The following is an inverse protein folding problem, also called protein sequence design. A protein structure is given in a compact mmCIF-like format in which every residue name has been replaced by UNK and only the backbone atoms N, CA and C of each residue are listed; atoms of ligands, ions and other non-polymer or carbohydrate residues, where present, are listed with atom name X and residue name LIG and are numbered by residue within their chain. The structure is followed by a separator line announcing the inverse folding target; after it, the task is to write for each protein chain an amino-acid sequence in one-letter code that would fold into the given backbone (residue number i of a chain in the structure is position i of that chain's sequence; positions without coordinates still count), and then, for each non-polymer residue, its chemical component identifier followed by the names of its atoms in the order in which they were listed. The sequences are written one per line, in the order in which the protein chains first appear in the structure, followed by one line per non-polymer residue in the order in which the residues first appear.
data_IF_649670068598
#
_entry.id   IF_649670068598
#
_cell.length_a   1.000
_cell.length_b   1.000
_cell.length_c   1.000
_cell.angle_alpha   90.00
_cell.angle_beta   90.00
_cell.angle_gamma   90.00
#
_symmetry.space_group_name_H-M   'P 1'
#
loop_
_entity.id
_entity.type
_entity.pdbx_description
1 polymer ?
#
# COMPACT_ATOMS: atom_id res chain seq x y z
N UNK A 1 18.56 21.22 0.80
CA UNK A 1 18.55 19.94 0.69
C UNK A 1 17.50 19.75 -0.61
N UNK A 2 17.87 18.97 -1.91
CA UNK A 2 16.77 18.94 -2.67
C UNK A 2 16.43 17.48 -2.55
N UNK A 3 14.28 17.59 -2.43
CA UNK A 3 13.83 16.44 -2.12
C UNK A 3 13.86 15.42 -3.89
N UNK A 4 13.90 14.24 -3.90
CA UNK A 4 14.11 13.59 -4.84
C UNK A 4 12.87 13.57 -5.47
N UNK A 5 12.82 13.87 -7.13
CA UNK A 5 11.67 14.06 -7.37
C UNK A 5 11.35 12.30 -8.57
N UNK A 6 9.81 12.57 -7.75
CA UNK A 6 9.42 11.33 -8.57
C UNK A 6 8.81 11.28 -10.15
N UNK A 7 8.33 10.30 -10.89
CA UNK A 7 7.77 10.37 -12.03
C UNK A 7 7.02 11.68 -12.36
N UNK A 8 6.99 11.86 -13.79
CA UNK A 8 5.82 12.85 -13.65
C UNK A 8 4.80 12.14 -14.28
N UNK A 9 3.58 12.98 -14.75
CA UNK A 9 2.20 11.79 -15.55
C UNK A 9 3.21 11.64 -16.96
N UNK A 10 4.10 12.43 -17.56
CA UNK A 10 4.28 12.04 -19.01
C UNK A 10 5.54 10.86 -19.18
N UNK A 11 6.34 10.62 -17.96
CA UNK A 11 7.55 10.08 -17.86
C UNK A 11 6.61 8.37 -17.56
N UNK A 12 5.24 7.94 -17.75
CA UNK A 12 4.72 6.93 -16.73
C UNK A 12 3.81 6.68 -17.52
N UNK A 13 3.85 5.21 -18.42
CA UNK A 13 3.16 4.39 -19.39
C UNK A 13 2.76 3.17 -18.65
N UNK A 14 1.26 2.80 -19.45
CA UNK A 14 0.69 1.56 -19.24
C UNK A 14 1.61 0.64 -19.50
N UNK A 15 1.47 -0.31 -18.45
CA UNK A 15 2.21 -1.48 -18.54
C UNK A 15 3.39 -1.32 -17.90
N UNK A 16 3.65 0.13 -17.05
CA UNK A 16 4.89 0.40 -16.06
C UNK A 16 4.47 -0.17 -14.96
N UNK A 17 5.64 -0.56 -14.28
CA UNK A 17 5.17 -1.43 -13.11
C UNK A 17 6.19 -0.61 -12.02
N UNK A 18 5.98 -0.53 -10.64
CA UNK A 18 7.21 -0.61 -9.62
C UNK A 18 6.76 -1.15 -8.27
N UNK A 19 7.83 -1.66 -7.55
CA UNK A 19 7.56 -2.55 -5.93
C UNK A 19 8.18 -2.32 -5.27
N UNK A 20 7.52 -2.08 -4.11
CA UNK A 20 8.57 -1.87 -2.88
C UNK A 20 8.35 -3.79 -1.76
N UNK A 21 9.32 -3.92 -1.15
CA UNK A 21 9.07 -4.89 0.03
C UNK A 21 9.40 -4.38 1.04
N UNK A 22 8.50 -4.67 2.63
CA UNK A 22 9.00 -4.21 4.03
C UNK A 22 8.52 -6.09 4.73
N UNK A 23 9.57 -5.83 5.83
CA UNK A 23 9.22 -7.01 6.53
C UNK A 23 8.91 -6.74 8.12
N UNK A 24 7.24 -6.81 8.20
CA UNK A 24 6.47 -6.32 9.11
C UNK A 24 6.62 -6.56 10.53
N UNK A 25 6.76 -5.78 11.34
CA UNK A 25 7.52 -6.33 12.96
C UNK A 25 6.22 -5.92 13.68
N UNK A 26 6.38 -6.15 14.88
CA UNK A 26 5.89 -5.47 16.03
C UNK A 26 5.22 -4.24 16.22
N UNK A 27 6.25 -3.31 16.06
CA UNK A 27 6.17 -2.24 15.90
C UNK A 27 5.21 -1.45 14.83
N UNK A 28 4.97 -2.21 13.88
CA UNK A 28 3.48 -1.68 12.80
C UNK A 28 2.27 -2.33 13.39
N UNK A 29 2.34 -3.15 14.03
CA UNK A 29 1.48 -3.73 15.09
C UNK A 29 0.71 -2.54 16.14
N UNK A 30 2.07 -2.13 17.50
CA UNK A 30 1.69 -1.51 18.76
C UNK A 30 1.32 -0.26 17.84
N UNK A 31 1.88 0.34 17.04
CA UNK A 31 2.23 1.57 16.26
C UNK A 31 0.48 1.37 15.37
N UNK A 32 0.14 0.70 14.83
CA UNK A 32 -0.82 0.61 14.25
C UNK A 32 -2.22 1.28 14.78
N UNK A 33 -2.09 -0.02 16.10
CA UNK A 33 -3.40 0.56 17.30
C UNK A 33 -3.60 1.43 18.03
N UNK A 34 -2.32 2.23 18.25
CA UNK A 34 -2.37 3.31 18.62
C UNK A 34 -2.48 4.88 17.65
N UNK A 35 -2.27 4.44 16.54
CA UNK A 35 -2.43 5.14 15.62
C UNK A 35 -3.51 5.88 15.19
N UNK A 36 -4.48 4.84 14.71
CA UNK A 36 -6.10 4.74 14.22
C UNK A 36 -6.95 4.26 15.57
N UNK A 37 -6.81 3.89 16.39
CA UNK A 37 -7.10 3.50 17.81
C UNK A 37 -7.96 2.36 18.20
N UNK A 38 -7.78 1.19 16.85
CA UNK A 38 -8.15 -0.25 16.57
C UNK A 38 -7.25 -1.21 17.21
N UNK A 39 -7.72 -1.16 19.02
CA UNK A 39 -7.68 -2.19 19.72
C UNK A 39 -8.08 -3.88 19.84
N UNK A 40 -8.54 -4.10 18.73
CA UNK A 40 -9.08 -5.29 18.64
C UNK A 40 -8.13 -6.57 18.93
N UNK A 41 -8.55 -7.59 19.70
CA UNK A 41 -7.74 -8.24 20.65
C UNK A 41 -6.74 -9.33 19.64
N UNK A 42 -7.32 -9.17 18.51
CA UNK A 42 -6.72 -9.96 17.51
C UNK A 42 -5.54 -9.14 16.84
N UNK A 43 -5.35 -8.00 17.54
CA UNK A 43 -4.07 -6.98 17.09
C UNK A 43 -3.94 -6.95 18.31
N UNK A 44 -3.68 -6.70 19.62
CA UNK A 44 -3.07 -6.57 20.40
C UNK A 44 -3.01 -7.86 21.86
N UNK A 45 -3.75 -8.88 21.40
CA UNK A 45 -3.87 -9.62 22.65
C UNK A 45 -3.64 -10.93 22.44
N UNK A 46 -2.11 -11.59 22.68
CA UNK A 46 -1.45 -12.70 21.68
C UNK A 46 -2.08 -13.84 22.78
N UNK A 47 -2.61 -13.58 23.86
CA UNK A 47 -3.87 -15.12 24.44
C UNK A 47 -4.86 -15.49 23.91
N UNK A 48 -5.95 -13.93 23.00
CA UNK A 48 -6.32 -14.20 22.54
C UNK A 48 -6.48 -14.63 21.24
N UNK A 49 -5.42 -14.03 20.33
CA UNK A 49 -5.46 -13.98 18.87
C UNK A 49 -4.53 -15.79 18.94
N UNK A 50 -4.14 -16.10 19.75
CA UNK A 50 -3.62 -17.49 19.40
C UNK A 50 -4.91 -18.78 19.87
N UNK A 51 -5.68 -18.28 20.71
CA UNK A 51 -7.16 -19.27 20.98
C UNK A 51 -8.23 -18.88 19.58
N UNK A 52 -7.63 -17.49 18.74
CA UNK A 52 -8.38 -17.59 17.42
C UNK A 52 -8.31 -18.83 16.33
N UNK A 53 -8.93 -18.16 15.32
CA UNK A 53 -9.05 -19.11 13.91
C UNK A 53 -7.53 -18.85 13.32
N UNK A 54 -6.62 -17.59 13.41
CA UNK A 54 -5.31 -17.75 13.14
C UNK A 54 -4.51 -17.63 13.84
N UNK A 55 -4.38 -18.22 14.88
CA UNK A 55 -3.64 -18.93 15.50
C UNK A 55 -2.05 -18.02 16.48
N UNK A 56 -2.29 -16.50 16.39
CA UNK A 56 -1.20 -15.88 16.40
C UNK A 56 -2.07 -14.21 16.53
N UNK A 57 -1.75 -13.07 16.74
CA UNK A 57 -2.19 -11.56 16.76
C UNK A 57 -1.73 -11.45 15.00
N UNK A 58 -2.07 -10.95 13.73
CA UNK A 58 -2.52 -10.53 13.17
C UNK A 58 -2.51 -8.92 12.78
N UNK A 59 -2.14 -8.13 11.85
CA UNK A 59 -2.10 -6.72 11.38
C UNK A 59 -3.52 -6.59 10.53
N UNK A 60 -3.49 -4.74 11.29
CA UNK A 60 -5.04 -4.41 10.80
C UNK A 60 -4.59 -4.47 9.48
N UNK A 61 -5.96 -4.86 8.74
CA UNK A 61 -6.08 -4.75 6.80
C UNK A 61 -5.72 -3.50 6.69
N UNK A 62 -6.54 -2.26 7.18
CA UNK A 62 -5.59 -1.06 7.07
C UNK A 62 -4.09 -0.55 6.70
N UNK A 63 -3.44 -1.30 7.76
CA UNK A 63 -2.05 -0.96 7.91
C UNK A 63 -1.66 -1.77 6.67
N UNK A 64 -2.25 -2.81 6.55
CA UNK A 64 -1.54 -3.40 5.10
C UNK A 64 -2.03 -2.73 3.66
N UNK A 65 -3.45 -2.07 3.81
CA UNK A 65 -3.45 -0.93 2.82
C UNK A 65 -2.68 -0.39 2.58
N UNK A 66 -2.42 0.36 3.61
CA UNK A 66 -1.49 1.75 4.16
C UNK A 66 -0.14 1.51 3.40
N UNK A 67 0.53 0.45 3.96
CA UNK A 67 1.71 0.11 3.07
C UNK A 67 1.93 -0.11 2.03
N UNK A 68 0.94 -0.72 1.34
CA UNK A 68 0.74 -0.77 -0.40
C UNK A 68 0.76 0.70 -0.98
N UNK A 69 0.02 1.06 -0.26
CA UNK A 69 -0.32 2.74 -0.75
C UNK A 69 0.84 3.82 -0.51
N UNK A 70 1.80 3.38 0.74
CA UNK A 70 3.10 4.05 0.88
C UNK A 70 3.69 4.03 -0.37
N UNK A 71 4.25 2.98 -1.24
CA UNK A 71 5.14 2.89 -2.88
C UNK A 71 4.42 3.53 -3.78
N UNK A 72 3.03 3.76 -3.73
CA UNK A 72 2.60 5.01 -4.97
C UNK A 72 2.96 6.44 -4.22
N UNK A 73 3.42 6.53 -2.67
CA UNK A 73 3.67 8.10 -2.63
C UNK A 73 4.80 8.28 -3.04
N UNK A 74 5.99 7.24 -2.58
CA UNK A 74 7.31 7.07 -3.01
C UNK A 74 7.45 7.24 -4.56
N UNK A 75 6.45 6.61 -5.52
CA UNK A 75 7.00 6.52 -6.80
C UNK A 75 6.59 7.72 -7.67
N UNK A 76 5.33 8.63 -7.03
CA UNK A 76 5.52 9.98 -7.31
C UNK A 76 5.63 11.16 -6.68
N UNK A 77 6.60 10.63 -5.81
CA UNK A 77 7.07 11.70 -4.69
C UNK A 77 7.33 13.35 -5.50
N UNK A 78 6.68 14.48 -4.82
CA UNK A 78 6.99 15.56 -5.35
C UNK A 78 5.76 15.83 -6.81
N UNK A 79 5.50 15.02 -7.68
CA UNK A 79 4.80 15.15 -8.75
C UNK A 79 3.34 13.95 -8.39
N UNK A 80 2.38 13.99 -7.54
CA UNK A 80 0.96 13.46 -6.72
C UNK A 80 0.63 14.75 -6.44
N UNK A 81 -0.34 15.48 -7.37
CA UNK A 81 -1.31 16.52 -6.43
C UNK A 81 -1.85 15.83 -5.81
N UNK A 82 -3.03 14.54 -6.23
CA UNK A 82 -3.81 14.01 -5.16
C UNK A 82 -4.23 12.51 -5.49
N UNK A 83 -4.07 11.52 -3.84
CA UNK A 83 -4.37 10.29 -4.25
C UNK A 83 -6.57 10.05 -4.57
N UNK A 84 -6.84 9.59 -5.23
CA UNK A 84 -8.15 9.77 -5.29
C UNK A 84 -8.83 8.56 -5.22
N UNK A 85 -8.49 7.25 -5.27
CA UNK A 85 -9.04 5.98 -4.97
C UNK A 85 -8.02 5.06 -4.32
N UNK A 86 -8.04 4.43 -3.51
CA UNK A 86 -7.77 3.22 -3.24
C UNK A 86 -8.79 2.05 -2.75
N UNK A 87 -8.79 1.30 -3.32
CA UNK A 87 -9.39 0.14 -2.78
C UNK A 87 -8.63 -1.11 -2.62
N UNK A 88 -8.54 -1.93 -1.51
CA UNK A 88 -8.23 -2.89 -1.44
C UNK A 88 -8.65 -4.22 -0.80
N UNK A 89 -8.82 -4.97 -1.29
CA UNK A 89 -9.27 -6.41 -0.87
C UNK A 89 -8.24 -7.76 -0.06
N UNK A 90 -8.66 -7.87 0.98
CA UNK A 90 -7.74 -8.78 2.19
C UNK A 90 -8.09 -10.07 1.62
N UNK A 91 -7.23 -11.15 1.11
CA UNK A 91 -7.52 -12.39 0.93
C UNK A 91 -6.62 -13.53 2.07
N UNK A 92 -5.65 -13.22 2.70
CA UNK A 92 -4.99 -13.78 3.90
C UNK A 92 -4.27 -12.38 4.77
N UNK A 93 -4.18 -13.37 5.99
CA UNK A 93 -4.03 -12.47 7.57
C UNK A 93 -2.02 -12.34 7.01
N UNK A 94 -1.65 -11.20 7.90
CA UNK A 94 -0.14 -11.02 8.11
C UNK A 94 -0.27 -10.73 9.52
N UNK A 95 1.05 -11.50 9.28
CA UNK A 95 1.44 -11.54 10.64
C UNK A 95 2.92 -10.76 10.89
N UNK A 96 3.22 -10.34 11.91
CA UNK A 96 4.89 -9.88 12.57
C UNK A 96 5.84 -10.74 11.77
N UNK A 97 6.76 -10.44 11.32
CA UNK A 97 7.98 -11.41 10.60
C UNK A 97 7.76 -11.50 8.80
N UNK A 98 6.41 -11.43 8.84
CA UNK A 98 6.37 -11.07 7.32
C UNK A 98 6.63 -10.53 6.37
N UNK A 99 7.30 -10.95 5.29
CA UNK A 99 7.71 -9.52 4.75
C UNK A 99 6.71 -9.56 3.26
N UNK A 100 6.11 -8.47 3.39
CA UNK A 100 5.03 -8.48 2.02
C UNK A 100 5.88 -7.12 1.13
N UNK A 101 5.54 -8.28 -0.45
CA UNK A 101 6.10 -7.58 -1.62
C UNK A 101 4.78 -6.45 -2.09
N UNK A 102 5.12 -5.79 -2.47
CA UNK A 102 3.93 -4.59 -3.41
C UNK A 102 4.32 -4.34 -4.42
N UNK A 103 3.98 -4.83 -5.85
CA UNK A 103 3.63 -4.55 -7.32
C UNK A 103 2.71 -3.68 -7.68
N UNK A 104 2.79 -2.81 -8.04
CA UNK A 104 2.16 -1.41 -8.96
C UNK A 104 2.07 -2.05 -9.91
N UNK A 105 1.04 -1.80 -10.83
CA UNK A 105 1.05 -1.79 -12.40
C UNK A 105 0.49 -0.57 -12.77
N UNK A 106 1.17 0.41 -13.75
CA UNK A 106 0.28 1.25 -14.31
C UNK A 106 -0.79 0.70 -15.62
N UNK A 107 -2.40 0.75 -15.34
CA UNK A 107 -3.81 0.16 -16.01
C UNK A 107 -4.37 1.00 -16.55
N UNK A 108 -4.03 2.58 -16.49
CA UNK A 108 -4.57 3.36 -17.34
C UNK A 108 -4.43 4.51 -17.27
N UNK A 109 -4.27 5.69 -18.07
CA UNK A 109 -4.17 7.23 -17.78
C UNK A 109 -5.17 8.03 -18.39
N UNK A 110 -5.55 8.69 -17.95
CA UNK A 110 -6.92 9.91 -18.66
C UNK A 110 -6.30 10.96 -18.16
N UNK A 111 -5.56 12.15 -19.30
CA UNK A 111 -5.39 13.45 -19.54
C UNK A 111 -6.06 14.36 -18.65
N UNK A 112 -5.61 15.47 -17.84
CA UNK A 112 -6.39 16.36 -17.13
C UNK A 112 -5.23 17.88 -17.10
N UNK A 113 -5.49 18.45 -18.57
CA UNK A 113 -4.91 19.56 -18.87
C UNK A 113 -4.74 20.89 -17.70
N UNK A 114 -6.12 20.82 -17.48
CA UNK A 114 -5.82 21.91 -16.22
C UNK A 114 -5.26 21.85 -15.15
N UNK A 115 -4.97 20.95 -15.03
CA UNK A 115 -3.68 20.65 -13.88
C UNK A 115 -1.91 20.28 -14.41
N UNK A 116 -2.14 20.42 -15.66
CA UNK A 116 -1.00 20.48 -16.29
C UNK A 116 -0.61 18.88 -15.91
N UNK A 117 -1.55 17.39 -16.02
CA UNK A 117 -0.91 16.11 -15.96
C UNK A 117 -2.03 15.67 -16.33
N UNK A 118 -2.30 14.56 -15.35
CA UNK A 118 -3.57 13.24 -15.61
C UNK A 118 -3.57 12.48 -14.24
N UNK A 119 -4.90 11.62 -14.47
CA UNK A 119 -5.00 10.80 -13.64
C UNK A 119 -4.33 9.18 -14.16
N UNK A 120 -3.49 8.72 -12.93
CA UNK A 120 -2.61 7.51 -13.54
C UNK A 120 -3.65 6.69 -12.72
N UNK A 121 -4.06 5.44 -13.12
CA UNK A 121 -4.93 4.02 -13.02
C UNK A 121 -4.12 3.38 -12.38
N UNK A 122 -3.88 2.60 -11.70
CA UNK A 122 -2.99 1.36 -11.07
C UNK A 122 -3.64 0.19 -10.28
N UNK A 123 -3.20 -0.97 -10.57
CA UNK A 123 -3.46 -2.23 -10.06
C UNK A 123 -2.30 -2.78 -9.06
N UNK A 124 -2.54 -3.36 -8.10
CA UNK A 124 -1.53 -3.99 -7.19
C UNK A 124 -2.04 -5.09 -7.15
N UNK A 125 -0.78 -6.22 -6.62
CA UNK A 125 -1.08 -7.58 -5.72
C UNK A 125 0.06 -7.32 -4.39
N UNK A 126 0.11 -7.71 -3.75
CA UNK A 126 1.14 -7.84 -2.15
C UNK A 126 1.26 -9.18 -2.10
N UNK A 127 1.90 -10.05 -1.85
CA UNK A 127 2.65 -11.21 -1.31
C UNK A 127 3.44 -10.85 -0.40
N UNK A 128 3.33 -12.40 0.56
CA UNK A 128 4.41 -12.44 1.83
C UNK A 128 5.56 -13.32 1.03
N UNK A 129 6.44 -13.32 2.15
CA UNK A 129 7.74 -14.52 1.65
C UNK A 129 7.50 -15.47 0.75
N UNK A 130 6.12 -16.47 1.03
CA UNK A 130 5.56 -17.75 0.97
C UNK A 130 5.08 -17.70 -0.38
N UNK A 131 4.90 -16.40 -1.15
CA UNK A 131 4.25 -15.99 -2.34
C UNK A 131 2.75 -16.34 -2.62
N UNK A 132 2.52 -16.06 -1.24
CA UNK A 132 1.07 -15.86 -0.65
C UNK A 132 0.62 -14.52 -0.94
N UNK A 133 -0.49 -14.73 -2.33
CA UNK A 133 -1.09 -12.92 -1.82
C UNK A 133 -2.01 -12.90 -0.64
N UNK A 134 -1.81 -12.26 0.13
CA UNK A 134 -2.24 -11.25 1.40
C UNK A 134 -3.07 -10.31 0.58
N UNK A 135 -3.07 -9.04 -0.30
CA UNK A 135 -4.32 -8.43 -0.82
C UNK A 135 -3.98 -8.13 -1.93
N UNK A 136 -4.89 -7.58 -2.29
CA UNK A 136 -4.90 -6.81 -4.01
C UNK A 136 -5.58 -5.63 -3.90
N UNK A 137 -5.20 -4.82 -4.60
CA UNK A 137 -5.35 -3.34 -4.94
C UNK A 137 -5.93 -2.33 -6.62
N UNK A 138 -6.75 -1.91 -6.61
CA UNK A 138 -6.54 -0.79 -7.74
C UNK A 138 -7.02 0.76 -7.00
N UNK A 139 -6.14 1.53 -7.83
CA UNK A 139 -6.37 3.07 -7.51
C UNK A 139 -6.14 4.49 -8.49
N UNK A 140 -6.10 5.06 -8.09
CA UNK A 140 -6.20 6.04 -9.04
C UNK A 140 -5.56 7.20 -7.79
N UNK A 141 -4.51 7.88 -8.91
CA UNK A 141 -3.86 9.33 -8.42
C UNK A 141 -3.65 10.09 -9.35
N UNK A 142 -3.97 11.10 -8.82
CA UNK A 142 -3.61 12.31 -10.06
C UNK A 142 -2.47 12.89 -10.03
N UNK A 143 -1.49 13.18 -10.94
CA UNK A 143 -0.13 13.25 -11.04
C UNK A 143 0.03 14.46 -12.25
N UNK A 144 1.12 15.53 -11.57
CA UNK A 144 1.27 16.01 -12.24
C UNK A 144 2.90 16.39 -12.93
N UNK A 145 3.48 17.42 -13.34
CA UNK A 145 4.83 17.87 -13.78
C UNK A 145 5.70 17.59 -13.04
N UNK A 146 4.90 18.51 -11.46
CA UNK A 146 6.39 18.29 -10.80
C UNK A 146 6.76 20.14 -10.17
#
# INVERSE_FOLDING_TARGET
MRIPKGHTYEEVSVGDSFQTSLTVTETHLVMGAGLFGDFNPLHVDETFAEASRFGGRILHGPLTSALMSASVGMFFVGTAIAYLEHNCRFSAPVRPGDTLTTVWTVSGKTDKPKVGGGIVELTAKCTNQAEVIVADADGKVLVGEG
#
